data_IF_218298500068
#
_entry.id   IF_218298500068
#
_cell.length_a   1.000
_cell.length_b   1.000
_cell.length_c   1.000
_cell.angle_alpha   90.00
_cell.angle_beta   90.00
_cell.angle_gamma   90.00
#
_symmetry.space_group_name_H-M   'P 1'
#
loop_
_entity.id
_entity.type
_entity.pdbx_description
1 polymer ?
#
# COMPACT_ATOMS: atom_id res chain seq x y z
N UNK A 1 23.39 -14.75 -4.27
CA UNK A 1 22.45 -15.26 -5.24
C UNK A 1 21.80 -14.36 -4.84
N UNK A 2 20.79 -13.49 -5.80
CA UNK A 2 19.30 -13.17 -5.21
C UNK A 2 18.29 -13.97 -5.03
N UNK A 3 17.71 -13.94 -4.24
CA UNK A 3 16.37 -14.56 -3.90
C UNK A 3 14.88 -13.85 -4.79
N UNK A 4 14.15 -14.86 -5.25
CA UNK A 4 13.12 -14.22 -5.92
C UNK A 4 11.73 -14.24 -5.25
N UNK A 5 11.12 -12.78 -5.42
CA UNK A 5 10.24 -13.01 -4.90
C UNK A 5 8.70 -12.61 -5.36
N UNK A 6 7.87 -13.26 -5.04
CA UNK A 6 6.83 -14.08 -6.01
C UNK A 6 5.60 -12.62 -5.62
N UNK A 7 5.33 -11.95 -7.12
CA UNK A 7 3.96 -11.22 -7.05
C UNK A 7 3.30 -11.52 -7.79
N UNK A 8 1.58 -11.21 -7.03
CA UNK A 8 0.60 -11.97 -7.54
C UNK A 8 0.07 -10.69 -8.78
N UNK A 9 -0.20 -10.84 -9.37
CA UNK A 9 -0.79 -10.18 -10.84
C UNK A 9 -2.16 -9.43 -10.36
N UNK A 10 -2.54 -8.11 -10.61
CA UNK A 10 -3.56 -7.74 -9.65
C UNK A 10 -4.75 -7.71 -11.14
N UNK A 11 -4.14 -7.38 -12.40
CA UNK A 11 -5.15 -8.20 -13.07
C UNK A 11 -5.46 -9.26 -14.04
N UNK A 12 -4.67 -10.40 -14.26
CA UNK A 12 -4.95 -11.62 -14.63
C UNK A 12 -4.52 -12.85 -13.26
N UNK A 13 -4.23 -12.45 -11.62
CA UNK A 13 -3.94 -13.24 -10.73
C UNK A 13 -2.76 -14.51 -11.19
N UNK A 14 -1.88 -13.72 -12.13
CA UNK A 14 -0.76 -14.67 -12.44
C UNK A 14 -0.12 -14.44 -11.62
N UNK A 15 1.14 -15.15 -10.93
CA UNK A 15 2.29 -15.52 -9.74
C UNK A 15 3.61 -14.84 -11.26
N UNK A 16 3.99 -14.05 -10.20
CA UNK A 16 5.30 -13.57 -10.95
C UNK A 16 6.51 -13.54 -10.40
N UNK A 17 7.39 -13.77 -10.86
CA UNK A 17 9.11 -13.74 -9.91
C UNK A 17 10.05 -13.03 -10.17
N UNK A 18 9.96 -11.64 -9.37
CA UNK A 18 10.86 -10.40 -9.58
C UNK A 18 11.92 -11.02 -8.86
N UNK A 19 13.47 -10.55 -9.22
CA UNK A 19 14.51 -10.44 -8.50
C UNK A 19 14.45 -9.30 -7.08
N UNK A 20 15.11 -9.69 -6.12
CA UNK A 20 15.20 -8.93 -4.72
C UNK A 20 15.85 -7.31 -5.55
N UNK A 21 16.44 -6.76 -6.43
CA UNK A 21 16.67 -5.93 -6.97
C UNK A 21 15.58 -5.31 -7.49
N UNK A 22 14.80 -5.35 -7.88
CA UNK A 22 13.37 -5.25 -8.54
C UNK A 22 12.91 -4.37 -7.19
N UNK A 23 12.98 -4.88 -6.43
CA UNK A 23 12.04 -4.43 -4.91
C UNK A 23 12.47 -2.65 -5.30
N UNK A 24 11.22 -1.73 -5.06
CA UNK A 24 11.01 -0.20 -5.23
C UNK A 24 11.05 -0.17 -6.54
N UNK A 25 11.14 -0.19 -7.70
CA UNK A 25 11.08 -0.32 -9.06
C UNK A 25 9.60 -0.80 -9.54
N UNK A 26 9.66 -0.31 -10.80
CA UNK A 26 8.52 -0.76 -11.59
C UNK A 26 8.35 -2.25 -12.57
N UNK A 27 7.93 -3.01 -12.20
CA UNK A 27 7.73 -3.87 -13.00
C UNK A 27 6.42 -4.91 -13.70
N UNK A 28 6.45 -4.93 -14.77
CA UNK A 28 5.11 -5.64 -15.51
C UNK A 28 4.81 -7.03 -15.30
N UNK A 29 3.11 -7.83 -15.48
CA UNK A 29 3.32 -9.14 -15.32
C UNK A 29 3.74 -9.58 -16.70
N UNK A 30 4.77 -10.26 -16.72
CA UNK A 30 4.93 -11.12 -17.83
C UNK A 30 4.11 -11.90 -18.58
N UNK A 31 2.86 -12.15 -18.34
CA UNK A 31 1.75 -12.75 -18.82
C UNK A 31 0.79 -11.65 -19.21
N UNK A 32 0.27 -10.41 -18.59
CA UNK A 32 -0.77 -9.72 -19.20
C UNK A 32 -0.87 -8.21 -20.11
N UNK A 33 0.77 -8.03 -18.59
CA UNK A 33 1.92 -6.55 -19.23
C UNK A 33 0.99 -5.61 -17.85
N UNK A 34 0.26 -5.99 -16.94
CA UNK A 34 -0.29 -4.99 -15.85
C UNK A 34 1.02 -4.57 -15.12
N UNK A 35 0.51 -3.73 -14.52
CA UNK A 35 2.06 -3.40 -13.74
C UNK A 35 1.62 -4.35 -12.26
N UNK A 36 2.39 -4.71 -11.99
CA UNK A 36 2.83 -5.49 -11.08
C UNK A 36 2.57 -4.63 -9.29
N UNK A 37 2.14 -5.34 -8.73
CA UNK A 37 2.43 -4.29 -6.92
C UNK A 37 3.61 -4.79 -6.26
N UNK A 38 4.60 -4.19 -6.89
CA UNK A 38 5.81 -4.42 -6.15
C UNK A 38 6.05 -3.82 -5.02
N UNK A 39 6.66 -4.30 -4.20
CA UNK A 39 6.70 -3.93 -2.75
C UNK A 39 8.17 -2.75 -2.81
N UNK A 40 8.50 -2.25 -1.62
CA UNK A 40 9.23 -1.24 -1.72
C UNK A 40 8.87 0.21 -2.30
N UNK A 41 7.64 0.23 -3.13
CA UNK A 41 7.23 1.48 -3.07
C UNK A 41 5.59 1.38 -3.15
N UNK A 42 5.21 3.26 -2.73
CA UNK A 42 4.05 3.40 -2.47
C UNK A 42 3.29 3.01 -3.83
N UNK A 43 2.17 2.27 -3.85
CA UNK A 43 1.31 2.18 -4.51
C UNK A 43 0.37 2.71 -5.04
N UNK A 44 -0.35 3.14 -5.99
CA UNK A 44 -1.58 3.55 -6.09
C UNK A 44 -2.81 3.03 -7.22
N UNK A 45 -2.99 1.91 -6.53
CA UNK A 45 -4.02 0.93 -6.92
C UNK A 45 -5.57 1.73 -7.48
N UNK A 46 -6.11 0.94 -8.08
CA UNK A 46 -7.48 1.47 -8.66
C UNK A 46 -8.52 0.66 -7.19
N UNK A 47 -9.61 0.79 -7.52
CA UNK A 47 -10.42 -0.02 -6.62
C UNK A 47 -10.24 -1.07 -6.72
N UNK A 48 -10.48 -1.99 -7.45
CA UNK A 48 -10.76 -3.18 -8.13
C UNK A 48 -9.11 -4.25 -7.64
N UNK A 49 -8.59 -3.07 -8.43
CA UNK A 49 -6.85 -3.63 -7.31
C UNK A 49 -6.71 -3.84 -5.98
N UNK A 50 -7.22 -2.81 -5.67
CA UNK A 50 -7.35 -2.84 -4.16
C UNK A 50 -7.95 -3.98 -3.49
N UNK A 51 -8.73 -4.08 -3.83
CA UNK A 51 -9.77 -5.32 -3.35
C UNK A 51 -9.16 -6.73 -3.25
N UNK A 52 -8.33 -6.64 -4.61
CA UNK A 52 -7.58 -8.11 -4.45
C UNK A 52 -6.46 -8.20 -4.28
N UNK A 53 -5.72 -7.00 -3.69
CA UNK A 53 -4.79 -6.93 -2.80
C UNK A 53 -4.92 -7.34 -1.62
N UNK A 54 -5.96 -6.71 -0.72
CA UNK A 54 -6.19 -6.86 0.43
C UNK A 54 -6.62 -8.20 0.77
N UNK A 55 -7.24 -8.95 -0.48
CA UNK A 55 -7.93 -9.97 0.04
C UNK A 55 -6.62 -11.40 -0.65
N UNK A 56 -5.61 -10.65 -1.40
CA UNK A 56 -4.55 -12.20 -1.92
C UNK A 56 -2.98 -11.45 -1.47
N UNK A 57 -3.22 -10.64 -0.64
CA UNK A 57 -1.78 -10.07 -0.16
C UNK A 57 -1.09 -11.18 1.12
N UNK A 58 -0.26 -11.84 1.21
CA UNK A 58 0.47 -12.09 1.81
C UNK A 58 1.36 -11.47 3.24
N UNK A 59 1.41 -10.35 2.67
CA UNK A 59 1.73 -9.11 3.45
C UNK A 59 0.66 -8.39 4.30
N UNK A 60 0.62 -7.78 5.45
CA UNK A 60 0.03 -6.37 5.69
C UNK A 60 0.10 -5.50 4.88
N UNK A 61 -1.76 -5.08 4.34
CA UNK A 61 -1.33 -3.69 3.44
C UNK A 61 -1.95 -2.23 4.64
N UNK A 62 -0.78 -1.30 4.11
CA UNK A 62 -0.85 -0.45 4.51
C UNK A 62 -1.87 1.11 3.72
N UNK A 63 -2.95 1.29 3.83
CA UNK A 63 -3.93 2.24 3.14
C UNK A 63 -3.35 3.61 3.80
N UNK A 64 -3.37 4.27 2.93
CA UNK A 64 -3.03 6.20 3.24
C UNK A 64 -3.98 6.73 2.31
N UNK A 65 -5.48 6.86 2.99
CA UNK A 65 -6.66 7.70 2.68
C UNK A 65 -5.66 9.42 2.52
N UNK A 66 -5.86 10.07 1.52
CA UNK A 66 -5.52 11.28 1.12
C UNK A 66 -6.69 12.22 0.37
N UNK A 67 -6.02 13.41 0.18
CA UNK A 67 -6.41 14.16 -0.78
C UNK A 67 -5.68 15.36 -1.06
N UNK A 68 -5.21 15.77 -2.35
CA UNK A 68 -4.56 16.63 -2.89
C UNK A 68 -4.49 17.70 -2.46
N UNK A 69 -5.50 18.33 -1.22
CA UNK A 69 -5.69 19.24 -1.18
C UNK A 69 -4.92 19.86 0.64
N UNK A 70 -4.63 18.52 0.59
CA UNK A 70 -4.69 18.37 2.26
C UNK A 70 -2.89 18.39 2.19
N UNK A 71 -2.79 19.29 3.25
CA UNK A 71 -1.23 19.61 3.64
C UNK A 71 -0.87 18.52 4.46
N UNK A 72 -1.27 18.37 5.46
CA UNK A 72 -0.69 17.13 6.75
C UNK A 72 -0.68 15.66 5.45
N UNK A 73 -1.57 15.52 4.72
CA UNK A 73 -1.43 14.57 3.51
C UNK A 73 -0.19 14.45 2.90
N UNK A 74 0.61 15.49 2.40
CA UNK A 74 1.60 16.16 1.78
C UNK A 74 2.84 15.61 2.90
N UNK A 75 2.27 16.40 3.69
CA UNK A 75 3.83 15.91 4.94
C UNK A 75 4.15 14.50 4.86
N UNK A 76 2.70 13.52 5.05
CA UNK A 76 3.26 12.20 5.31
C UNK A 76 3.66 11.76 3.79
N UNK A 77 3.56 11.88 3.13
CA UNK A 77 3.92 11.00 1.30
C UNK A 77 5.33 10.87 1.53
N UNK A 78 6.23 11.52 1.81
CA UNK A 78 7.87 11.35 1.72
C UNK A 78 8.21 10.03 3.01
N UNK A 79 7.48 10.45 4.52
CA UNK A 79 7.22 9.11 5.18
C UNK A 79 7.08 7.79 4.95
N UNK A 80 5.79 7.96 4.12
CA UNK A 80 5.09 6.85 4.02
C UNK A 80 5.86 5.85 2.63
N UNK A 81 6.69 6.81 1.75
CA UNK A 81 7.99 5.99 0.80
C UNK A 81 9.01 5.44 1.73
N UNK A 82 9.50 6.26 2.43
CA UNK A 82 10.53 5.82 3.28
C UNK A 82 10.31 4.62 4.69
N UNK A 83 8.70 4.59 4.53
CA UNK A 83 8.32 3.56 5.04
C UNK A 83 8.11 2.04 4.21
N UNK A 84 7.92 2.14 3.05
CA UNK A 84 8.01 1.51 2.34
C UNK A 84 9.04 0.91 1.92
N UNK A 85 9.82 1.56 1.54
CA UNK A 85 11.43 1.09 1.40
C UNK A 85 11.93 0.07 2.29
N UNK A 86 11.72 0.67 3.46
CA UNK A 86 12.39 -0.06 4.90
C UNK A 86 11.71 -1.42 5.54
N UNK A 87 10.29 -1.08 5.02
CA UNK A 87 9.51 -2.53 5.05
C UNK A 87 9.10 -3.27 3.85
N UNK A 88 9.95 -3.41 2.80
CA UNK A 88 9.68 -4.00 1.55
C UNK A 88 9.92 -5.30 1.52
N UNK A 89 8.93 -6.09 1.43
CA UNK A 89 8.92 -7.32 1.91
C UNK A 89 8.21 -7.77 3.64
N UNK A 90 7.96 -6.62 3.97
CA UNK A 90 6.74 -7.26 5.16
C UNK A 90 5.46 -6.38 5.25
N UNK A 91 5.39 -4.93 4.61
CA UNK A 91 4.68 -4.39 3.83
C UNK A 91 4.17 -4.10 3.10
N UNK A 92 2.91 -3.67 2.53
CA UNK A 92 2.51 -3.28 1.83
C UNK A 92 2.12 -1.80 1.68
N UNK A 93 2.58 -0.76 1.10
CA UNK A 93 1.86 0.39 1.22
C UNK A 93 0.99 1.17 0.37
N UNK A 94 0.15 1.57 -0.01
CA UNK A 94 -0.96 2.00 -1.13
C UNK A 94 -1.03 3.21 -0.60
N UNK A 95 -1.81 4.27 -1.28
CA UNK A 95 -2.19 5.19 -1.07
C UNK A 95 -3.57 5.47 -2.20
N UNK A 96 -4.44 6.21 -1.18
CA UNK A 96 -5.93 6.19 -2.18
C UNK A 96 -6.46 7.70 -1.92
N UNK A 97 -6.59 8.41 -2.86
CA UNK A 97 -6.92 10.00 -3.12
C UNK A 97 -8.67 9.42 -3.15
N UNK A 98 -9.23 9.93 -1.83
CA UNK A 98 -10.71 10.04 -1.54
C UNK A 98 -11.71 10.75 -2.61
N UNK A 99 -11.11 11.76 -3.16
CA UNK A 99 -11.52 11.82 -4.00
C UNK A 99 -12.11 11.40 -5.22
N UNK A 100 -11.41 11.09 -5.92
CA UNK A 100 -11.15 10.06 -7.32
C UNK A 100 -11.86 8.79 -6.69
N UNK A 101 -11.93 8.26 -5.53
CA UNK A 101 -12.79 6.69 -5.05
C UNK A 101 -13.27 7.32 -4.22
N UNK A 102 -14.68 7.99 -3.91
CA UNK A 102 -15.46 8.22 -3.17
C UNK A 102 -16.12 6.87 -2.79
N UNK A 103 -16.46 6.00 -3.28
CA UNK A 103 -17.20 4.70 -2.68
C UNK A 103 -16.14 4.13 -1.84
N UNK A 104 -15.04 3.75 -2.14
CA UNK A 104 -13.70 3.32 -1.16
C UNK A 104 -13.80 4.14 -0.55
N UNK A 105 -13.57 5.41 -0.32
CA UNK A 105 -13.76 5.94 1.09
C UNK A 105 -14.78 6.28 1.99
N UNK A 106 -15.81 5.99 1.51
CA UNK A 106 -17.41 5.40 1.76
C UNK A 106 -17.29 4.29 2.34
N UNK A 107 -16.76 3.21 2.03
CA UNK A 107 -16.96 1.66 2.35
C UNK A 107 -15.77 1.59 3.66
N UNK A 108 -14.65 2.54 3.57
CA UNK A 108 -14.01 2.36 4.97
C UNK A 108 -14.22 3.48 5.89
N UNK A 109 -15.21 4.37 5.45
CA UNK A 109 -15.92 5.30 6.55
C UNK A 109 -15.04 6.47 6.90
N UNK A 110 -14.19 6.88 5.82
CA UNK A 110 -13.31 7.94 5.87
C UNK A 110 -13.60 9.08 6.66
N UNK A 111 -13.26 9.12 7.30
CA UNK A 111 -13.98 11.64 7.70
C UNK A 111 -12.95 12.36 7.47
N UNK A 112 -11.92 12.01 7.49
CA UNK A 112 -11.05 13.03 7.85
C UNK A 112 -9.69 12.44 7.19
N UNK A 113 -9.18 13.17 6.45
CA UNK A 113 -7.55 12.88 5.61
C UNK A 113 -6.62 13.52 6.55
N UNK A 114 -5.23 12.99 6.33
CA UNK A 114 -4.82 11.81 6.10
C UNK A 114 -6.04 10.65 7.12
N UNK A 115 -6.01 9.32 6.66
CA UNK A 115 -6.56 8.48 7.52
C UNK A 115 -5.63 7.18 7.10
N UNK A 116 -5.15 6.67 8.18
CA UNK A 116 -4.09 5.30 7.88
C UNK A 116 -4.80 3.89 8.31
N UNK A 117 -4.66 3.08 7.16
CA UNK A 117 -5.73 1.85 8.20
C UNK A 117 -4.73 0.52 7.63
N UNK A 118 -4.70 -0.06 8.69
CA UNK A 118 -3.76 -1.51 8.34
C UNK A 118 -4.67 -2.88 8.17
N UNK A 119 -4.23 -3.21 6.96
CA UNK A 119 -5.06 -4.53 6.49
C UNK A 119 -4.30 -5.40 6.93
N UNK A 120 -5.03 -6.83 7.35
CA UNK A 120 -3.84 -8.03 7.77
C UNK A 120 -5.26 -9.54 7.70
N UNK A 121 -4.70 -10.31 6.64
CA UNK A 121 -5.77 -11.32 6.05
C UNK A 121 -6.80 -11.11 5.54
N UNK A 122 -7.31 -9.82 4.90
CA UNK A 122 -8.50 -8.97 5.01
C UNK A 122 -9.12 -8.54 5.69
N UNK A 123 -8.62 -8.73 7.08
CA UNK A 123 -9.18 -7.60 7.67
C UNK A 123 -8.40 -6.06 8.12
N UNK A 124 -9.61 -5.49 8.99
CA UNK A 124 -9.11 -4.30 9.75
C UNK A 124 -8.23 -4.43 10.87
N UNK A 125 -7.03 -4.45 10.88
CA UNK A 125 -6.24 -4.53 12.10
C UNK A 125 -6.56 -3.34 12.79
N UNK A 126 -5.80 -2.27 12.40
CA UNK A 126 -6.32 -0.89 13.17
C UNK A 126 -6.10 0.06 12.31
N UNK A 127 -6.72 1.60 12.56
CA UNK A 127 -6.54 3.12 11.81
C UNK A 127 -6.11 4.09 12.78
N UNK A 128 -5.32 4.62 12.36
CA UNK A 128 -5.22 6.11 12.94
C UNK A 128 -5.51 7.69 11.66
N UNK A 129 -5.79 8.72 12.19
CA UNK A 129 -5.44 9.60 11.50
C UNK A 129 -4.84 10.87 12.23
N UNK A 130 -4.88 12.17 10.85
CA UNK A 130 -3.46 13.09 11.02
C UNK A 130 -2.12 12.87 10.92
N UNK A 131 -1.32 13.72 11.03
CA UNK A 131 0.30 13.71 10.44
C UNK A 131 0.62 13.49 11.89
N UNK A 132 1.82 12.53 11.73
CA UNK A 132 2.80 11.60 12.48
C UNK A 132 4.23 12.01 12.47
N UNK A 133 4.95 12.28 13.46
CA UNK A 133 6.27 12.16 13.46
C UNK A 133 6.64 10.72 12.77
N UNK A 134 7.85 10.78 11.57
CA UNK A 134 8.33 9.35 11.51
C UNK A 134 8.45 8.56 12.29
N UNK A 135 9.09 8.77 13.35
CA UNK A 135 9.37 7.39 14.57
C UNK A 135 7.74 6.83 14.86
N UNK A 136 6.63 8.01 15.49
CA UNK A 136 5.81 7.52 16.03
C UNK A 136 4.63 6.65 14.66
N UNK A 137 4.40 7.10 13.40
CA UNK A 137 4.02 6.40 12.51
C UNK A 137 4.70 4.93 12.26
N UNK A 138 6.14 4.92 12.34
CA UNK A 138 7.07 3.78 12.36
C UNK A 138 6.67 2.47 13.38
N UNK A 139 6.37 3.38 14.44
CA UNK A 139 5.87 2.48 15.81
C UNK A 139 4.85 1.87 15.36
N UNK A 140 4.19 2.82 15.25
CA UNK A 140 2.30 2.48 15.02
C UNK A 140 2.21 1.47 14.16
N UNK A 141 3.06 1.32 12.95
CA UNK A 141 2.68 0.82 12.10
C UNK A 141 2.85 -1.07 12.24
N UNK A 142 3.73 -0.86 12.89
CA UNK A 142 4.93 -1.80 13.33
C UNK A 142 3.59 -2.60 14.45
N UNK A 143 3.65 -1.94 15.49
CA UNK A 143 2.88 -2.53 16.15
C UNK A 143 1.21 -3.48 15.77
N UNK A 144 1.01 -2.92 14.31
CA UNK A 144 -0.20 -3.89 13.62
C UNK A 144 -0.02 -4.25 12.03
N UNK A 145 1.17 -4.93 12.21
CA UNK A 145 1.80 -5.67 11.08
C UNK A 145 2.98 -6.47 11.31
#
# INVERSE_FOLDING_TARGET
>A
MSEKIKVSCLGCGGTNQIAEEAVGKTAVCGRCKTPLPVPGRVLEPTEDQLAVLIQKAALPVLIDFYSETCAPCRMMHPILEALARRRAGNLMVVRVDTAAFPNLAGAFRIQAVPTFVVMRGGREAGRTAGAMSETDFSLWAASLS
#
